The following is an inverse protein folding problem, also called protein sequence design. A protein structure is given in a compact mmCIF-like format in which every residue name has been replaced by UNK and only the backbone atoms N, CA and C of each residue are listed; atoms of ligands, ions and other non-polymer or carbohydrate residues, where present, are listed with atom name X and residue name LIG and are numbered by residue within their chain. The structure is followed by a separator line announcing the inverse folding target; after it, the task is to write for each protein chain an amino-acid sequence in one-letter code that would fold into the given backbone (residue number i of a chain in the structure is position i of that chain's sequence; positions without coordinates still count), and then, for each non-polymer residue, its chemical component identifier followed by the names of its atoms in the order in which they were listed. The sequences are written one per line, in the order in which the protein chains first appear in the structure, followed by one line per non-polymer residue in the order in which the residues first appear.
data_IF_337495551308
#
_entry.id   IF_337495551308
#
_cell.length_a   1.000
_cell.length_b   1.000
_cell.length_c   1.000
_cell.angle_alpha   90.00
_cell.angle_beta   90.00
_cell.angle_gamma   90.00
#
_symmetry.space_group_name_H-M   'P 1'
#
loop_
_entity.id
_entity.type
_entity.pdbx_description
1 polymer ?
#
# COMPACT_ATOMS: atom_id res chain seq x y z
N UNK A 1 4.91 1.96 16.84
CA UNK A 1 4.36 1.63 15.58
C UNK A 1 2.79 1.44 15.85
N UNK A 2 2.48 0.33 16.05
CA UNK A 2 1.48 -0.34 16.19
C UNK A 2 0.17 0.50 17.09
N UNK A 3 0.92 0.87 17.84
CA UNK A 3 0.16 1.28 19.07
C UNK A 3 -0.10 2.75 18.32
N UNK A 4 0.47 3.72 17.95
CA UNK A 4 0.06 5.03 16.97
C UNK A 4 -0.72 4.63 16.23
N UNK A 5 -0.93 3.78 15.68
CA UNK A 5 -1.71 3.21 13.93
C UNK A 5 -3.28 2.92 14.97
N UNK A 6 -3.21 2.15 16.40
CA UNK A 6 -4.13 1.76 16.95
C UNK A 6 -4.59 2.93 16.89
N UNK A 7 -4.09 4.02 17.99
CA UNK A 7 -4.86 5.26 18.61
C UNK A 7 -5.02 6.22 16.77
N UNK A 8 -4.74 6.46 16.14
CA UNK A 8 -4.97 7.30 14.69
C UNK A 8 -6.73 6.51 14.61
N UNK A 9 -6.46 4.89 14.27
CA UNK A 9 -7.87 4.29 14.39
C UNK A 9 -9.11 4.59 15.11
N UNK A 10 -8.56 4.56 16.39
CA UNK A 10 -9.72 4.66 17.50
C UNK A 10 -10.42 6.14 17.98
N UNK A 11 -8.99 6.96 17.16
CA UNK A 11 -9.79 8.74 17.18
C UNK A 11 -10.97 8.76 16.65
N UNK A 12 -11.75 9.89 16.96
CA UNK A 12 -13.08 10.21 16.11
C UNK A 12 -12.86 11.32 15.03
N UNK A 13 -11.44 11.25 15.29
CA UNK A 13 -11.24 12.84 14.48
C UNK A 13 -10.36 12.24 13.13
N UNK A 14 -11.31 13.23 12.15
CA UNK A 14 -10.95 12.36 10.56
C UNK A 14 -10.14 12.42 10.14
N UNK A 15 -9.15 11.00 9.20
CA UNK A 15 -7.89 11.08 9.17
C UNK A 15 -7.51 12.34 8.03
N UNK A 16 -6.09 12.87 8.12
CA UNK A 16 -5.62 13.37 6.78
C UNK A 16 -6.10 13.03 5.82
N UNK A 17 -6.15 13.82 4.59
CA UNK A 17 -6.74 13.58 3.13
C UNK A 17 -5.44 13.60 2.61
N UNK A 18 -5.54 12.94 1.10
CA UNK A 18 -4.19 13.05 0.38
C UNK A 18 -3.82 14.24 0.44
N UNK A 19 -4.28 15.39 0.00
CA UNK A 19 -4.06 16.61 -0.25
C UNK A 19 -3.19 17.19 1.05
N UNK A 20 -3.74 16.40 2.38
CA UNK A 20 -3.25 17.32 3.40
C UNK A 20 -2.10 16.40 3.90
N UNK A 21 -1.69 14.86 3.44
CA UNK A 21 -0.32 14.22 3.59
C UNK A 21 0.54 14.52 2.94
N UNK A 22 0.59 15.58 1.92
CA UNK A 22 1.76 16.05 1.08
C UNK A 22 2.83 16.90 2.09
N UNK A 23 2.24 17.66 3.38
CA UNK A 23 2.51 18.02 4.12
C UNK A 23 3.35 17.24 5.13
N UNK A 24 3.15 16.36 5.38
CA UNK A 24 3.54 15.05 6.25
C UNK A 24 5.01 14.69 6.27
N UNK A 25 5.19 14.52 7.43
CA UNK A 25 6.76 13.30 6.98
C UNK A 25 6.31 12.09 6.25
N UNK A 26 7.35 11.58 6.03
CA UNK A 26 6.74 10.31 5.24
C UNK A 26 6.12 8.93 6.11
N UNK A 27 6.94 9.00 7.41
CA UNK A 27 6.55 8.00 8.50
C UNK A 27 4.82 8.71 8.58
N UNK A 28 4.45 9.45 9.03
CA UNK A 28 3.38 10.84 9.62
C UNK A 28 2.58 9.82 8.61
N UNK A 29 2.73 10.14 6.76
CA UNK A 29 1.59 9.65 6.27
C UNK A 29 1.61 8.38 6.14
N UNK A 30 2.56 7.29 6.07
CA UNK A 30 2.29 6.27 6.02
C UNK A 30 1.35 5.39 7.14
N UNK A 31 1.31 6.26 8.25
CA UNK A 31 0.32 5.86 9.45
C UNK A 31 -0.72 6.13 9.01
N UNK A 32 -1.35 7.42 8.74
CA UNK A 32 -2.36 7.53 8.24
C UNK A 32 -2.46 6.98 6.81
N UNK A 33 -2.28 6.70 5.87
CA UNK A 33 -2.37 5.95 5.43
C UNK A 33 -2.98 4.46 5.39
N UNK A 34 -2.42 3.97 6.63
CA UNK A 34 -2.82 2.17 7.39
C UNK A 34 -3.71 2.26 7.86
N UNK A 35 -4.32 3.60 8.61
CA UNK A 35 -5.07 4.32 9.68
C UNK A 35 -6.23 4.30 8.34
N UNK A 36 -6.46 4.65 7.61
CA UNK A 36 -7.25 4.67 6.29
C UNK A 36 -7.43 3.45 5.96
N UNK A 37 -6.74 2.11 5.56
CA UNK A 37 -7.15 0.97 5.30
C UNK A 37 -8.01 0.39 6.06
N UNK A 38 -7.46 0.80 7.38
CA UNK A 38 -8.17 0.27 8.79
C UNK A 38 -9.52 0.31 9.20
N UNK A 39 -9.63 1.81 8.50
CA UNK A 39 -11.20 2.20 8.68
C UNK A 39 -12.17 1.71 7.30
N UNK A 40 -11.21 1.33 6.57
CA UNK A 40 -11.94 0.74 5.20
C UNK A 40 -12.30 2.23 4.51
N UNK A 41 -11.85 2.98 4.99
CA UNK A 41 -12.25 4.66 4.33
C UNK A 41 -11.54 4.66 2.22
N UNK A 42 -10.00 3.62 2.24
CA UNK A 42 -9.78 3.52 1.12
C UNK A 42 -9.48 1.79 0.68
N UNK A 43 -9.30 1.60 -0.30
CA UNK A 43 -9.16 0.65 -0.76
C UNK A 43 -7.75 0.01 -0.73
N UNK A 44 -7.20 -0.88 -0.67
CA UNK A 44 -5.99 -1.95 -0.01
C UNK A 44 -5.72 -2.51 -1.95
N UNK A 45 -6.75 -2.69 -2.63
CA UNK A 45 -6.44 -3.11 -3.81
C UNK A 45 -6.80 -2.70 -4.85
N UNK A 46 -5.67 -2.49 -6.14
CA UNK A 46 -5.85 -1.44 -6.97
C UNK A 46 -7.29 -1.36 -8.07
N UNK A 47 -8.31 -0.40 -8.34
CA UNK A 47 -8.77 -0.10 -9.16
C UNK A 47 -8.85 -0.98 -10.32
N UNK A 48 -9.85 -2.03 -11.27
CA UNK A 48 -9.94 -2.69 -11.95
C UNK A 48 -10.18 -1.47 -12.90
N UNK A 49 -10.20 -0.88 -12.98
CA UNK A 49 -10.25 0.66 -13.72
C UNK A 49 -8.72 1.20 -14.40
N UNK A 50 -7.70 0.57 -14.17
CA UNK A 50 -6.36 0.96 -14.56
C UNK A 50 -6.39 0.00 -15.86
N UNK A 51 -5.98 0.84 -17.17
CA UNK A 51 -5.78 0.16 -18.41
C UNK A 51 -5.21 -1.37 -18.60
N UNK A 52 -4.13 -1.40 -17.69
CA UNK A 52 -3.77 -3.20 -18.05
C UNK A 52 -4.86 -3.82 -17.56
N UNK A 53 -4.86 -3.59 -16.38
CA UNK A 53 -5.95 -4.55 -16.02
C UNK A 53 -7.49 -4.91 -16.41
N UNK A 54 -7.51 -3.83 -17.47
CA UNK A 54 -8.84 -3.98 -17.99
C UNK A 54 -8.86 -5.04 -18.98
N UNK A 55 -7.68 -4.75 -19.70
CA UNK A 55 -7.52 -5.68 -20.64
C UNK A 55 -7.59 -7.47 -20.36
N UNK A 56 -7.49 -7.79 -19.33
CA UNK A 56 -7.71 -8.95 -19.42
C UNK A 56 -9.50 -9.43 -18.74
N UNK A 57 -10.52 -7.85 -18.42
CA UNK A 57 -11.53 -8.08 -18.48
C UNK A 57 -12.24 -8.21 -19.97
N UNK A 58 -11.91 -7.62 -20.24
CA UNK A 58 -12.27 -7.72 -21.69
C UNK A 58 -11.91 -8.83 -22.58
N UNK A 59 -10.64 -9.20 -22.58
CA UNK A 59 -10.63 -10.53 -23.19
C UNK A 59 -11.24 -11.78 -22.55
N UNK A 60 -11.07 -12.07 -21.28
CA UNK A 60 -11.78 -13.36 -20.20
C UNK A 60 -13.20 -12.81 -19.68
N UNK A 61 -13.69 -11.94 -19.46
CA UNK A 61 -14.68 -11.61 -18.54
C UNK A 61 -14.59 -11.73 -16.92
N UNK A 62 -13.38 -11.15 -16.52
CA UNK A 62 -12.87 -11.46 -15.24
C UNK A 62 -12.32 -10.23 -14.69
N UNK A 63 -12.87 -9.13 -13.65
CA UNK A 63 -12.23 -8.32 -13.05
C UNK A 63 -10.84 -8.27 -12.38
N UNK A 64 -9.68 -7.96 -13.19
CA UNK A 64 -8.91 -7.98 -12.37
C UNK A 64 -8.45 -7.41 -11.01
N UNK A 65 -8.00 -7.15 -10.20
CA UNK A 65 -7.27 -6.23 -9.18
C UNK A 65 -5.82 -6.35 -9.00
N UNK A 66 -5.14 -5.84 -8.74
CA UNK A 66 -3.68 -5.53 -8.27
C UNK A 66 -3.60 -5.26 -6.48
N UNK A 67 -2.88 -5.84 -6.32
CA UNK A 67 -2.03 -5.45 -5.21
C UNK A 67 -0.37 -5.26 -5.24
N UNK A 68 -0.23 -3.75 -5.00
CA UNK A 68 1.76 -3.77 -5.46
C UNK A 68 2.15 -3.42 -3.59
N UNK A 69 3.13 -4.06 -3.40
CA UNK A 69 3.59 -4.43 -1.75
C UNK A 69 4.84 -2.66 -2.38
N UNK A 70 6.11 -2.64 -1.07
CA UNK A 70 7.38 -2.17 -0.95
C UNK A 70 8.05 -3.12 -1.84
N UNK A 71 9.14 -2.33 -2.38
CA UNK A 71 9.94 -3.99 -3.09
C UNK A 71 11.12 -3.84 -1.93
N UNK A 72 11.51 -4.27 -1.86
CA UNK A 72 13.04 -4.60 -1.56
C UNK A 72 13.54 -4.17 0.33
N UNK A 73 13.74 -2.82 0.42
CA UNK A 73 14.27 -1.75 1.62
C UNK A 73 13.60 -1.15 1.85
N UNK A 74 12.15 -0.71 0.70
CA UNK A 74 11.49 0.62 0.69
C UNK A 74 10.56 0.51 1.85
N UNK A 75 10.12 -0.06 2.59
CA UNK A 75 9.48 0.07 4.11
C UNK A 75 10.35 -0.17 5.30
N UNK A 76 11.78 -0.93 4.67
CA UNK A 76 12.92 -1.21 6.04
C UNK A 76 12.87 0.06 7.52
N UNK A 77 12.48 1.10 6.66
CA UNK A 77 12.67 2.15 8.17
C UNK A 77 11.66 2.00 9.03
N UNK A 78 10.39 1.38 8.56
CA UNK A 78 9.24 1.17 9.51
C UNK A 78 9.70 -0.63 9.95
N UNK A 79 9.68 -1.55 9.02
CA UNK A 79 9.31 -2.94 9.22
C UNK A 79 10.40 -4.05 9.76
N UNK A 80 12.03 -3.33 9.32
CA UNK A 80 12.93 -3.78 9.04
C UNK A 80 12.89 -5.04 8.70
N UNK A 81 12.16 -5.13 7.37
CA UNK A 81 11.76 -6.49 6.56
C UNK A 81 12.53 -6.29 5.63
N UNK A 82 13.30 -6.78 4.84
CA UNK A 82 13.54 -6.56 3.35
C UNK A 82 12.56 -7.92 2.52
N UNK A 83 11.52 -7.46 1.49
CA UNK A 83 10.25 -7.69 1.17
C UNK A 83 11.23 -8.42 -0.10
N UNK A 84 12.61 -8.09 -0.88
CA UNK A 84 13.02 -9.32 -1.86
C UNK A 84 14.47 -9.52 -1.25
N UNK A 85 14.67 -10.56 -0.73
CA UNK A 85 15.71 -10.93 0.24
C UNK A 85 16.60 -11.65 -0.72
N UNK A 86 15.85 -12.12 -2.24
CA UNK A 86 16.52 -12.96 -2.99
C UNK A 86 16.94 -12.05 -3.98
N UNK A 87 16.58 -10.77 -4.32
CA UNK A 87 17.30 -9.85 -5.41
C UNK A 87 18.83 -9.79 -5.62
N UNK A 88 18.53 -9.77 -6.81
CA UNK A 88 20.02 -9.78 -7.27
C UNK A 88 20.10 -8.36 -7.26
N UNK A 89 21.87 -8.08 -7.60
CA UNK A 89 21.86 -6.52 -8.43
C UNK A 89 21.41 -5.80 -9.20
N UNK A 90 21.44 -6.86 -10.40
CA UNK A 90 20.55 -6.59 -11.22
C UNK A 90 19.01 -6.06 -11.57
N UNK A 91 18.90 -7.24 -10.51
CA UNK A 91 16.96 -6.90 -10.29
C UNK A 91 16.45 -5.83 -9.05
N UNK A 92 17.47 -5.48 -8.85
CA UNK A 92 17.80 -4.02 -7.88
C UNK A 92 17.74 -3.11 -8.46
N UNK A 93 18.70 -2.93 -9.36
CA UNK A 93 19.04 -1.77 -10.06
C UNK A 93 17.95 -1.09 -11.25
N UNK A 94 17.51 -2.81 -11.93
CA UNK A 94 16.23 -2.07 -12.70
C UNK A 94 14.62 -2.21 -11.83
N UNK A 95 14.65 -1.87 -10.71
CA UNK A 95 13.50 -2.31 -9.87
C UNK A 95 12.32 -1.11 -10.52
N UNK A 96 11.15 -1.61 -10.98
CA UNK A 96 10.08 -0.72 -11.01
C UNK A 96 9.71 0.02 -10.51
N UNK A 97 10.40 -0.09 -9.26
CA UNK A 97 9.91 1.18 -8.26
C UNK A 97 10.66 2.49 -8.92
N UNK A 98 11.33 2.67 -9.56
CA UNK A 98 12.39 4.19 -10.32
C UNK A 98 11.59 4.30 -10.94
N UNK A 99 10.39 3.89 -11.70
CA UNK A 99 10.19 4.42 -13.35
C UNK A 99 8.66 3.98 -12.96
N UNK A 100 7.99 4.91 -13.78
CA UNK A 100 7.10 5.09 -14.07
C UNK A 100 5.57 5.78 -13.34
N UNK A 101 4.58 5.73 -13.22
CA UNK A 101 3.80 5.92 -12.06
C UNK A 101 4.56 5.72 -10.40
N UNK A 102 5.27 4.78 -10.06
CA UNK A 102 5.91 4.07 -8.85
C UNK A 102 6.55 5.53 -8.10
N UNK A 103 7.26 6.38 -9.04
CA UNK A 103 7.84 7.44 -8.93
C UNK A 103 7.45 8.62 -7.60
N UNK A 104 6.16 8.54 -8.01
CA UNK A 104 4.74 9.21 -7.56
C UNK A 104 5.15 9.66 -5.54
N UNK A 105 5.55 10.22 -4.74
CA UNK A 105 5.10 9.74 -3.61
C UNK A 105 3.40 9.19 -3.11
N UNK A 106 2.93 9.82 -3.68
CA UNK A 106 1.66 9.11 -3.35
C UNK A 106 1.72 7.69 -3.39
N UNK A 107 2.28 6.89 -4.21
CA UNK A 107 2.52 5.61 -4.97
C UNK A 107 3.15 4.65 -4.17
N UNK A 108 3.93 5.59 -3.35
CA UNK A 108 5.49 5.25 -2.57
C UNK A 108 4.53 5.15 -0.98
N UNK A 109 3.59 5.86 -0.72
CA UNK A 109 3.40 5.61 1.05
C UNK A 109 2.36 4.59 0.40
N UNK A 110 1.77 4.75 -0.13
CA UNK A 110 0.47 3.87 -0.35
C UNK A 110 1.06 2.14 -0.68
N UNK A 111 2.54 2.15 -1.26
CA UNK A 111 3.20 0.79 -1.21
C UNK A 111 3.58 0.10 0.09
N UNK A 112 3.70 1.22 0.46
CA UNK A 112 4.45 1.35 1.87
C UNK A 112 3.60 1.18 3.18
N UNK A 113 2.66 1.50 3.63
CA UNK A 113 1.27 0.98 4.20
C UNK A 113 0.81 -0.20 4.09
N UNK A 114 0.53 -0.63 2.69
CA UNK A 114 0.35 -1.56 2.45
C UNK A 114 0.87 -2.88 2.59
N UNK A 115 2.42 -2.64 3.24
CA UNK A 115 3.63 -3.41 3.23
C UNK A 115 3.32 -3.59 5.10
N UNK A 116 3.13 -1.96 5.49
CA UNK A 116 3.34 -2.78 6.87
C UNK A 116 1.87 -2.87 7.42
N UNK A 117 0.65 -2.81 6.53
CA UNK A 117 -0.40 -3.37 6.86
C UNK A 117 -0.73 -4.80 7.13
N UNK A 118 0.45 -5.69 5.85
CA UNK A 118 0.32 -6.97 5.67
C UNK A 118 1.32 -7.36 6.77
N UNK A 119 2.52 -7.20 7.39
CA UNK A 119 3.66 -7.29 8.14
C UNK A 119 2.85 -7.28 9.79
N UNK A 120 2.30 -5.84 10.02
CA UNK A 120 1.85 -5.62 11.05
C UNK A 120 0.56 -6.09 11.62
N UNK A 121 -0.37 -6.12 10.77
CA UNK A 121 -1.59 -6.30 10.73
C UNK A 121 -2.73 -7.33 9.49
N UNK A 122 -1.85 -8.36 9.54
CA UNK A 122 -1.90 -9.58 8.44
C UNK A 122 -3.73 -9.98 9.23
N UNK A 123 -4.58 -10.21 10.05
CA UNK A 123 -5.42 -10.52 10.48
C UNK A 123 -6.63 -9.49 9.42
N UNK A 124 -6.63 -8.61 9.86
CA UNK A 124 -7.08 -7.28 8.93
C UNK A 124 -6.74 -6.94 7.95
N UNK A 125 -6.02 -7.36 7.20
CA UNK A 125 -4.95 -7.06 5.65
C UNK A 125 -5.98 -8.08 5.09
N UNK A 126 -5.85 -9.23 5.69
CA UNK A 126 -6.96 -10.83 4.82
C UNK A 126 -8.03 -10.20 4.62
N UNK A 127 -8.62 -9.57 6.24
CA UNK A 127 -10.55 -9.82 5.95
C UNK A 127 -10.61 -8.69 5.45
N UNK A 128 -9.88 -6.94 4.88
CA UNK A 128 -9.92 -6.37 3.99
C UNK A 128 -9.93 -6.77 2.44
N UNK A 129 -8.99 -7.66 1.90
CA UNK A 129 -8.51 -7.72 0.67
C UNK A 129 -9.95 -8.73 0.40
N UNK A 130 -9.75 -9.69 1.24
CA UNK A 130 -11.35 -11.11 1.28
C UNK A 130 -12.75 -10.04 0.87
N UNK A 131 -13.03 -9.12 1.44
CA UNK A 131 -14.00 -8.15 0.98
C UNK A 131 -14.31 -7.54 -0.24
N UNK A 132 -12.99 -7.05 -0.49
CA UNK A 132 -12.63 -6.22 -1.80
C UNK A 132 -13.11 -7.10 -2.96
N UNK A 133 -12.51 -8.39 -2.54
CA UNK A 133 -12.24 -9.43 -4.06
C UNK A 133 -13.46 -9.73 -4.07
N UNK A 134 -14.82 -9.76 -3.05
CA UNK A 134 -15.90 -10.34 -3.25
C UNK A 134 -17.17 -9.23 -3.94
#
# INVERSE_FOLDING_TARGET
MKDLIIDLVSSPTPLATVAEQKNLSLRSAVYMQVAHYLRRSRKVLTSPTQYKLLKGQKEFGYATVGLNLAPATEAYFLTRVNMCPSASKGCLATCLRHSGQNIFTQGKIARIARTVLWLEFRPEFLAIVGAEVR
#
